data_IF_871414335332
#
_entry.id   IF_871414335332
#
_cell.length_a   1.000
_cell.length_b   1.000
_cell.length_c   1.000
_cell.angle_alpha   90.00
_cell.angle_beta   90.00
_cell.angle_gamma   90.00
#
_symmetry.space_group_name_H-M   'P 1'
#
loop_
_entity.id
_entity.type
_entity.pdbx_description
1 polymer ?
#
# COMPACT_ATOMS: atom_id res chain seq x y z
N UNK A 1 18.21 -3.73 -20.03
CA UNK A 1 17.11 -3.62 -18.64
C UNK A 1 16.62 -2.36 -18.94
N UNK A 2 15.06 -1.98 -19.54
CA UNK A 2 14.70 -0.40 -19.22
C UNK A 2 14.66 0.13 -18.06
N UNK A 3 14.80 0.86 -17.53
CA UNK A 3 14.92 1.79 -16.14
C UNK A 3 13.40 2.51 -16.15
N UNK A 4 12.79 1.76 -15.43
CA UNK A 4 11.08 1.46 -15.31
C UNK A 4 11.34 2.40 -14.05
N UNK A 5 11.49 4.04 -14.85
CA UNK A 5 10.88 4.69 -13.76
C UNK A 5 9.36 4.95 -13.54
N UNK A 6 8.87 4.07 -13.07
CA UNK A 6 7.31 4.28 -12.41
C UNK A 6 7.48 5.88 -11.74
N UNK A 7 6.65 6.85 -12.43
CA UNK A 7 6.36 8.40 -12.17
C UNK A 7 5.45 8.48 -11.09
N UNK A 8 5.43 8.06 -9.68
CA UNK A 8 4.02 8.23 -8.96
C UNK A 8 2.90 9.09 -9.60
N UNK A 9 1.98 8.52 -9.88
CA UNK A 9 0.69 9.44 -9.99
C UNK A 9 0.56 10.87 -9.23
N UNK A 10 0.87 10.77 -8.42
CA UNK A 10 0.63 11.97 -7.35
C UNK A 10 1.60 12.00 -6.77
N UNK A 11 2.10 13.33 -6.80
CA UNK A 11 3.25 14.43 -6.55
C UNK A 11 2.26 15.12 -5.67
N UNK A 12 3.35 15.39 -4.45
CA UNK A 12 2.90 16.14 -3.29
C UNK A 12 4.30 16.77 -2.44
N UNK A 13 4.79 17.66 -3.17
CA UNK A 13 6.09 18.63 -2.28
C UNK A 13 6.20 19.44 -1.51
N UNK A 14 4.80 20.02 -0.68
CA UNK A 14 4.25 20.63 0.38
C UNK A 14 3.10 20.27 1.11
N UNK A 15 2.75 20.50 2.44
CA UNK A 15 1.85 20.64 2.91
C UNK A 15 0.67 21.49 2.61
N UNK A 16 1.07 22.51 2.01
CA UNK A 16 -0.13 23.59 1.26
C UNK A 16 -0.08 24.02 0.08
N UNK A 17 0.74 23.06 -0.69
CA UNK A 17 0.21 23.09 -1.94
C UNK A 17 -1.06 21.90 -2.40
N UNK A 18 -1.40 21.92 -3.18
CA UNK A 18 -2.73 21.13 -3.93
C UNK A 18 -2.04 19.81 -4.65
N UNK A 19 -2.47 18.67 -4.06
CA UNK A 19 -2.13 17.37 -4.57
C UNK A 19 -1.50 17.50 -6.09
N UNK A 20 -0.63 16.98 -6.78
CA UNK A 20 -0.50 17.10 -8.42
C UNK A 20 -1.28 15.37 -8.96
N UNK A 21 -1.81 15.65 -9.32
CA UNK A 21 -2.28 14.25 -10.27
C UNK A 21 -2.05 13.86 -11.88
N UNK A 22 -0.57 13.63 -11.97
CA UNK A 22 -0.07 13.62 -13.00
C UNK A 22 -0.68 12.42 -13.93
N UNK A 23 -0.35 13.02 -15.03
CA UNK A 23 -0.68 11.91 -16.57
C UNK A 23 0.33 11.26 -16.32
N UNK A 24 -0.22 9.89 -15.99
CA UNK A 24 0.98 8.48 -15.91
C UNK A 24 0.35 7.67 -17.03
N UNK A 25 1.17 6.65 -17.13
CA UNK A 25 1.61 5.53 -18.34
C UNK A 25 0.30 4.85 -18.16
N UNK A 26 0.45 4.17 -17.24
CA UNK A 26 -0.64 3.50 -16.80
C UNK A 26 -2.19 3.86 -16.28
N UNK A 27 -3.18 2.62 -15.74
CA UNK A 27 -4.00 3.22 -15.48
C UNK A 27 -4.05 3.55 -13.94
N UNK A 28 -5.15 4.43 -13.16
CA UNK A 28 -4.89 4.62 -12.10
C UNK A 28 -5.06 3.36 -10.75
N UNK A 29 -4.54 3.51 -9.60
CA UNK A 29 -4.49 2.45 -8.94
C UNK A 29 -5.29 2.82 -7.53
N UNK A 30 -5.74 1.97 -7.00
CA UNK A 30 -6.02 1.97 -5.71
C UNK A 30 -5.86 3.11 -4.25
N UNK A 31 -3.74 2.72 -5.12
CA UNK A 31 -3.01 3.69 -4.17
C UNK A 31 -3.13 5.01 -4.48
N UNK A 32 -3.01 5.23 -5.81
CA UNK A 32 -2.81 6.81 -6.04
C UNK A 32 -4.05 7.29 -5.46
N UNK A 33 -5.49 7.24 -5.69
CA UNK A 33 -6.37 7.35 -5.17
C UNK A 33 -6.11 7.59 -3.72
N UNK A 34 -5.78 6.90 -3.06
CA UNK A 34 -5.42 7.03 -1.56
C UNK A 34 -4.82 8.03 -1.04
N UNK A 35 -3.14 8.16 -2.02
CA UNK A 35 -2.16 9.17 -1.88
C UNK A 35 -3.15 10.42 -2.05
N UNK A 36 -3.40 10.78 -3.28
CA UNK A 36 -4.33 11.71 -3.41
C UNK A 36 -5.33 12.29 -2.07
N UNK A 37 -6.48 11.53 -1.83
CA UNK A 37 -7.22 11.59 -0.84
C UNK A 37 -6.39 12.25 0.46
N UNK A 38 -4.98 11.84 0.95
CA UNK A 38 -4.47 11.87 2.26
C UNK A 38 -3.93 13.06 2.04
N UNK A 39 -3.32 13.41 0.98
CA UNK A 39 -2.75 15.16 0.76
C UNK A 39 -3.85 15.92 0.58
N UNK A 40 -5.01 15.46 -0.36
CA UNK A 40 -6.09 16.48 -0.47
C UNK A 40 -6.74 16.88 1.23
N UNK A 41 -6.65 15.69 2.21
CA UNK A 41 -6.96 16.42 4.01
C UNK A 41 -5.58 17.05 4.73
N UNK A 42 -4.79 16.69 3.92
CA UNK A 42 -3.82 17.63 4.53
C UNK A 42 -3.74 18.74 4.17
N UNK A 43 -3.79 19.36 2.96
CA UNK A 43 -3.95 20.22 2.63
C UNK A 43 -5.21 21.41 3.08
N UNK A 44 -6.07 20.98 2.96
CA UNK A 44 -7.70 21.58 3.65
C UNK A 44 -6.97 21.55 5.56
N UNK A 45 -6.63 20.44 6.16
CA UNK A 45 -6.07 20.82 7.76
C UNK A 45 -5.07 21.60 7.76
N UNK A 46 -4.03 22.14 6.66
CA UNK A 46 -2.88 23.17 6.39
C UNK A 46 -3.75 24.35 6.09
N UNK A 47 -4.70 24.47 5.06
CA UNK A 47 -5.74 25.97 4.78
C UNK A 47 -7.08 26.40 5.30
N UNK A 48 -7.27 25.35 6.21
CA UNK A 48 -9.13 25.67 6.85
C UNK A 48 -9.24 27.10 7.44
N UNK A 49 -7.99 27.62 7.05
CA UNK A 49 -8.71 29.21 7.18
C UNK A 49 -8.81 30.10 5.86
N UNK A 50 -8.67 29.38 4.51
CA UNK A 50 -8.67 30.16 3.66
C UNK A 50 -10.09 28.68 2.80
N UNK A 51 -9.98 28.23 3.03
CA UNK A 51 -10.82 27.24 2.30
C UNK A 51 -11.58 25.90 3.06
N UNK A 52 -13.04 26.70 2.23
CA UNK A 52 -14.35 25.86 3.26
C UNK A 52 -14.51 24.84 2.27
N UNK A 53 -15.67 24.13 2.94
CA UNK A 53 -15.60 22.64 2.54
C UNK A 53 -16.50 22.92 1.23
N UNK A 54 -16.75 23.64 1.03
CA UNK A 54 -17.78 23.76 -0.62
C UNK A 54 -17.10 24.40 -1.67
N UNK A 55 -15.66 24.55 -1.34
CA UNK A 55 -14.64 25.46 -2.16
C UNK A 55 -13.74 24.42 -2.40
N UNK A 56 -13.44 23.44 -1.44
CA UNK A 56 -12.22 22.65 -1.27
C UNK A 56 -11.66 21.71 -2.76
N UNK A 57 -13.00 20.96 -3.26
CA UNK A 57 -13.14 20.28 -4.37
C UNK A 57 -12.63 21.06 -5.41
N UNK A 58 -12.77 22.59 -5.70
CA UNK A 58 -13.04 23.58 -6.48
C UNK A 58 -11.38 23.76 -6.82
N UNK A 59 -11.27 23.50 -5.44
CA UNK A 59 -9.55 24.23 -5.51
C UNK A 59 -8.70 22.46 -5.54
N UNK A 60 -8.91 22.18 -4.92
CA UNK A 60 -7.93 20.67 -5.62
C UNK A 60 -7.74 20.21 -6.91
N UNK A 61 -8.74 20.00 -7.78
CA UNK A 61 -9.21 19.71 -8.99
C UNK A 61 -8.33 20.71 -9.75
N UNK A 62 -7.58 21.91 -9.35
CA UNK A 62 -6.65 22.82 -9.95
C UNK A 62 -5.35 21.94 -10.49
N UNK A 63 -5.19 20.82 -9.51
CA UNK A 63 -3.48 20.36 -9.78
C UNK A 63 -4.07 18.79 -10.59
N UNK A 64 -5.23 18.60 -11.25
CA UNK A 64 -5.33 17.73 -12.03
C UNK A 64 -4.60 17.71 -13.63
N UNK A 65 -3.81 16.95 -13.57
CA UNK A 65 -3.40 17.06 -15.13
C UNK A 65 -3.33 16.17 -15.86
N UNK A 66 -3.77 14.61 -15.78
CA UNK A 66 -4.08 14.03 -16.29
C UNK A 66 -5.43 14.11 -17.12
N UNK A 67 -5.84 13.71 -18.18
CA UNK A 67 -6.25 14.68 -19.49
C UNK A 67 -8.04 13.69 -19.03
N UNK A 68 -8.03 12.29 -18.72
CA UNK A 68 -8.73 11.71 -18.41
C UNK A 68 -10.10 12.34 -17.34
N UNK A 69 -9.39 12.46 -16.13
CA UNK A 69 -9.70 12.91 -14.80
C UNK A 69 -10.24 14.31 -14.81
N UNK A 70 -9.56 14.69 -15.82
CA UNK A 70 -9.59 16.10 -16.17
C UNK A 70 -10.80 16.39 -16.79
N UNK A 71 -11.43 15.77 -17.83
CA UNK A 71 -12.36 15.78 -18.80
C UNK A 71 -13.91 15.28 -18.15
N UNK A 72 -13.28 13.76 -17.74
CA UNK A 72 -14.77 13.35 -16.47
C UNK A 72 -14.88 14.53 -15.40
N UNK A 73 -14.04 15.25 -14.79
CA UNK A 73 -14.20 16.19 -13.76
C UNK A 73 -15.05 17.45 -14.64
N UNK A 74 -14.93 17.58 -15.89
CA UNK A 74 -15.47 18.94 -16.55
C UNK A 74 -17.42 18.38 -16.64
N UNK A 75 -17.32 16.77 -17.30
CA UNK A 75 -18.47 16.63 -18.18
C UNK A 75 -19.65 15.86 -16.49
N UNK A 76 -19.02 16.22 -15.06
CA UNK A 76 -19.32 15.91 -13.49
C UNK A 76 -19.23 17.04 -13.11
N UNK A 77 -19.08 18.08 -13.35
CA UNK A 77 -18.53 19.40 -12.52
C UNK A 77 -19.31 19.52 -11.42
N UNK A 78 -20.83 19.57 -11.45
CA UNK A 78 -21.65 20.30 -10.94
C UNK A 78 -22.02 19.21 -9.55
N UNK A 79 -22.27 17.87 -9.78
CA UNK A 79 -22.39 17.51 -8.83
C UNK A 79 -21.10 16.53 -8.10
N UNK A 80 -20.27 16.95 -8.93
CA UNK A 80 -18.81 16.56 -8.27
C UNK A 80 -18.27 17.87 -6.95
N UNK A 81 -18.19 18.98 -7.48
CA UNK A 81 -18.18 20.17 -6.41
C UNK A 81 -18.76 20.21 -5.10
N UNK A 82 -20.15 19.39 -4.99
CA UNK A 82 -21.03 18.96 -3.87
C UNK A 82 -20.33 18.12 -2.90
N UNK A 83 -19.91 17.54 -3.25
CA UNK A 83 -19.24 16.09 -2.51
C UNK A 83 -17.48 16.49 -1.47
N UNK A 84 -17.77 15.83 -0.21
CA UNK A 84 -16.40 15.44 0.60
C UNK A 84 -15.36 15.19 -0.03
N UNK A 85 -14.27 15.59 0.11
CA UNK A 85 -13.06 14.98 -0.60
C UNK A 85 -13.38 12.94 -0.12
N UNK A 86 -13.79 12.50 0.91
CA UNK A 86 -14.29 11.00 0.83
C UNK A 86 -15.50 10.71 0.11
N UNK A 87 -16.60 11.61 -0.55
CA UNK A 87 -17.01 10.85 -1.43
C UNK A 87 -16.39 10.97 -2.86
N UNK A 88 -15.64 12.26 -2.93
CA UNK A 88 -14.80 12.50 -4.16
C UNK A 88 -14.24 11.35 -4.45
N UNK A 89 -13.39 11.28 -3.47
CA UNK A 89 -12.59 9.88 -3.96
C UNK A 89 -13.13 8.27 -3.78
N UNK A 90 -14.73 8.45 -3.29
CA UNK A 90 -15.10 7.14 -4.14
C UNK A 90 -15.90 7.16 -5.09
N UNK A 91 -16.12 8.38 -5.69
CA UNK A 91 -16.68 8.93 -7.35
C UNK A 91 -15.24 8.28 -8.42
N UNK A 92 -14.00 8.67 -7.82
CA UNK A 92 -13.01 8.46 -8.37
C UNK A 92 -12.85 6.74 -8.48
N UNK A 93 -12.86 6.16 -7.15
CA UNK A 93 -12.69 4.53 -7.51
C UNK A 93 -14.06 3.54 -8.35
N UNK A 94 -15.19 4.39 -8.25
CA UNK A 94 -16.04 3.74 -9.15
C UNK A 94 -15.95 4.03 -10.61
N UNK A 95 -15.25 5.26 -11.05
CA UNK A 95 -15.41 5.77 -12.37
C UNK A 95 -13.88 5.21 -12.87
N UNK A 96 -12.58 4.93 -12.02
CA UNK A 96 -11.68 4.42 -12.65
C UNK A 96 -10.67 3.40 -12.13
N UNK A 97 -11.63 2.62 -11.17
CA UNK A 97 -10.92 1.52 -11.12
C UNK A 97 -11.97 0.45 -11.37
N UNK A 98 -11.31 -0.82 -12.34
CA UNK A 98 -12.07 -2.07 -12.31
C UNK A 98 -13.32 -2.19 -11.18
N UNK A 99 -14.49 -2.59 -11.00
CA UNK A 99 -15.69 -3.27 -10.76
C UNK A 99 -15.12 -3.82 -9.60
N UNK A 100 -14.25 -5.10 -9.70
CA UNK A 100 -13.77 -6.12 -9.09
C UNK A 100 -12.44 -5.69 -8.16
N UNK A 101 -11.86 -4.16 -8.23
CA UNK A 101 -10.51 -4.06 -7.93
C UNK A 101 -10.06 -5.02 -6.45
N UNK A 102 -10.97 -4.32 -5.44
CA UNK A 102 -10.97 -5.15 -3.76
C UNK A 102 -10.73 -6.34 -4.20
N UNK A 103 -11.63 -7.44 -4.73
CA UNK A 103 -11.66 -8.55 -4.84
C UNK A 103 -10.60 -9.22 -5.74
N UNK A 104 -9.88 -8.31 -6.18
CA UNK A 104 -8.53 -8.83 -7.07
C UNK A 104 -7.61 -8.57 -6.20
N UNK A 105 -7.73 -7.38 -5.07
CA UNK A 105 -6.46 -6.95 -4.34
C UNK A 105 -6.81 -7.69 -3.06
N UNK A 106 -7.83 -8.14 -2.46
CA UNK A 106 -7.78 -9.20 -1.19
C UNK A 106 -7.20 -10.64 -2.06
N UNK A 107 -7.90 -11.40 -3.59
CA UNK A 107 -7.30 -12.62 -3.73
C UNK A 107 -5.53 -12.64 -3.61
N UNK A 108 -5.28 -11.31 -4.48
CA UNK A 108 -3.85 -10.97 -4.43
C UNK A 108 -2.97 -11.22 -3.28
N UNK A 109 -3.92 -10.62 -2.35
CA UNK A 109 -3.03 -10.43 -0.70
C UNK A 109 -2.92 -12.02 -0.03
N UNK A 110 -3.75 -12.43 -0.81
CA UNK A 110 -4.55 -14.24 0.15
C UNK A 110 -3.29 -14.77 -0.53
N UNK A 111 -3.08 -14.64 -2.12
CA UNK A 111 -1.98 -15.75 -2.71
C UNK A 111 -0.89 -15.30 -2.50
N UNK A 112 -0.22 -14.03 -1.66
CA UNK A 112 0.73 -14.41 -1.80
C UNK A 112 1.46 -14.85 -0.80
N UNK A 113 2.80 -15.39 -1.31
CA UNK A 113 3.88 -15.82 -0.54
C UNK A 113 5.13 -14.97 -0.47
N UNK A 114 5.99 -15.34 0.44
CA UNK A 114 7.20 -14.47 0.75
C UNK A 114 8.21 -14.66 -0.78
N UNK A 115 8.48 -14.10 -1.52
CA UNK A 115 8.94 -14.39 -2.64
C UNK A 115 10.67 -14.74 -1.76
N UNK A 116 11.71 -15.48 -3.10
CA UNK A 116 12.83 -15.87 -2.65
C UNK A 116 13.95 -14.92 -2.06
N UNK A 117 13.59 -13.66 -3.46
CA UNK A 117 14.37 -12.40 -3.29
C UNK A 117 14.08 -11.27 -2.38
N UNK A 118 12.85 -11.33 -1.72
CA UNK A 118 12.77 -10.17 -0.67
C UNK A 118 12.77 -11.41 0.94
N UNK A 119 13.18 -10.18 1.67
CA UNK A 119 13.09 -10.13 3.12
C UNK A 119 11.35 -10.42 3.49
N UNK A 120 11.56 -11.15 4.60
CA UNK A 120 10.35 -11.55 5.78
C UNK A 120 9.71 -9.87 5.88
N UNK A 121 10.44 -9.20 6.25
CA UNK A 121 10.08 -7.38 6.37
C UNK A 121 9.46 -6.90 5.34
N UNK A 122 9.64 -7.07 4.34
CA UNK A 122 9.85 -6.13 2.72
C UNK A 122 8.29 -6.50 2.11
N UNK A 123 8.41 -8.38 2.31
CA UNK A 123 6.81 -8.71 2.00
C UNK A 123 5.74 -8.47 2.73
N UNK A 124 5.88 -8.37 4.54
CA UNK A 124 4.67 -8.12 5.13
C UNK A 124 4.22 -6.57 5.04
N UNK A 125 5.09 -5.87 4.46
CA UNK A 125 5.06 -4.89 4.52
C UNK A 125 4.17 -3.77 3.27
N UNK A 126 4.82 -4.69 2.45
CA UNK A 126 3.72 -4.91 1.10
C UNK A 126 2.38 -5.02 1.32
N UNK A 127 2.40 -6.34 2.07
CA UNK A 127 0.94 -6.98 2.37
C UNK A 127 0.25 -5.80 2.97
N UNK A 128 0.86 -5.61 4.30
CA UNK A 128 -0.07 -4.51 5.01
C UNK A 128 -0.34 -3.77 4.27
N UNK A 129 0.23 -2.42 3.58
CA UNK A 129 0.29 -1.54 2.76
C UNK A 129 -0.99 -1.83 1.44
N UNK A 130 -0.89 -3.04 0.79
CA UNK A 130 -2.36 -2.97 0.06
C UNK A 130 -3.21 -3.61 1.20
N UNK A 131 -3.06 -3.99 2.23
CA UNK A 131 -4.55 -4.50 3.31
C UNK A 131 -5.19 -3.10 3.61
N UNK A 132 -4.52 -1.90 3.97
CA UNK A 132 -4.71 -1.03 4.18
C UNK A 132 -5.61 -0.22 2.95
N UNK A 133 -5.40 -0.59 1.77
CA UNK A 133 -6.05 -0.04 0.49
C UNK A 133 -7.42 -0.37 0.71
N UNK A 134 -8.01 -1.98 1.57
CA UNK A 134 -9.29 -2.54 2.14
C UNK A 134 -9.64 -2.43 2.86
N UNK A 135 -9.39 -1.34 3.68
CA UNK A 135 -9.88 -1.27 5.23
C UNK A 135 -11.25 -0.60 5.13
N UNK A 136 -11.75 0.30 4.12
CA UNK A 136 -12.67 0.94 3.36
C UNK A 136 -14.06 0.43 2.63
N UNK A 137 -13.50 -1.26 2.33
CA UNK A 137 -14.49 -1.82 2.09
C UNK A 137 -15.06 -3.02 2.21
N UNK A 138 -15.47 -4.09 1.85
CA UNK A 138 -16.25 -5.43 2.26
C UNK A 138 -15.27 -6.24 2.27
N UNK A 139 -13.88 -5.98 2.03
CA UNK A 139 -12.92 -7.03 1.24
C UNK A 139 -11.74 -6.73 2.63
N UNK A 140 -12.07 -5.91 3.70
CA UNK A 140 -11.45 -6.04 4.53
C UNK A 140 -10.56 -6.82 5.03
N UNK A 141 -9.12 -7.04 5.41
CA UNK A 141 -8.28 -8.20 5.65
C UNK A 141 -8.15 -7.94 7.47
N UNK A 142 -8.23 -8.75 7.78
CA UNK A 142 -8.14 -8.90 9.40
C UNK A 142 -6.22 -8.77 9.84
N UNK A 143 -6.18 -8.41 10.76
CA UNK A 143 -4.91 -8.83 11.21
C UNK A 143 -4.53 -10.18 11.73
N UNK A 144 -5.93 -11.18 12.06
CA UNK A 144 -5.33 -12.50 12.36
C UNK A 144 -5.28 -13.12 10.93
N UNK A 145 -5.42 -12.65 9.64
CA UNK A 145 -6.25 -13.00 8.07
C UNK A 145 -4.41 -12.89 7.90
N UNK A 146 -4.14 -11.76 7.98
CA UNK A 146 -2.71 -11.54 7.62
C UNK A 146 -1.76 -12.32 8.34
N UNK A 147 -2.00 -12.67 9.73
CA UNK A 147 -0.88 -13.23 10.66
C UNK A 147 -0.95 -15.13 10.24
N UNK A 148 -1.74 -15.26 10.04
CA UNK A 148 -2.05 -16.40 9.50
C UNK A 148 -1.39 -16.90 8.20
N UNK A 149 -1.98 -16.14 7.21
CA UNK A 149 -1.31 -15.79 5.49
C UNK A 149 0.49 -15.48 5.52
N UNK A 150 1.12 -14.82 6.87
CA UNK A 150 2.47 -14.81 6.93
C UNK A 150 2.95 -16.18 7.91
N UNK A 151 2.62 -16.75 8.63
CA UNK A 151 2.59 -18.20 8.98
C UNK A 151 2.81 -19.20 7.94
N UNK A 152 1.62 -18.83 7.42
CA UNK A 152 1.81 -20.24 5.94
C UNK A 152 2.36 -19.96 4.97
N UNK A 153 2.83 -19.26 4.27
CA UNK A 153 2.89 -18.84 3.07
C UNK A 153 4.42 -17.98 3.39
N UNK A 154 5.23 -17.67 4.88
CA UNK A 154 6.67 -17.49 4.71
C UNK A 154 7.22 -18.74 3.84
N UNK A 155 8.63 -18.14 3.39
CA UNK A 155 9.79 -19.11 2.51
C UNK A 155 10.13 -20.85 3.16
N UNK A 156 10.31 -21.92 2.76
CA UNK A 156 10.32 -22.96 3.24
C UNK A 156 11.45 -23.11 4.02
N UNK A 157 12.39 -22.80 3.67
CA UNK A 157 14.04 -21.84 4.12
C UNK A 157 13.82 -21.51 5.75
N UNK A 158 13.01 -20.24 5.86
CA UNK A 158 13.30 -19.75 6.89
C UNK A 158 12.02 -20.64 8.32
N UNK A 159 10.56 -20.83 7.22
CA UNK A 159 10.14 -22.15 8.28
C UNK A 159 11.12 -22.79 8.87
N UNK A 160 11.87 -23.83 7.86
CA UNK A 160 13.01 -24.50 9.13
C UNK A 160 13.61 -24.23 9.95
N UNK A 161 14.09 -23.11 9.33
CA UNK A 161 14.84 -22.02 10.62
C UNK A 161 14.23 -21.56 11.81
N UNK A 162 12.84 -21.45 11.87
CA UNK A 162 11.93 -21.38 12.79
C UNK A 162 11.40 -22.53 13.73
N UNK A 163 11.57 -23.37 13.13
CA UNK A 163 11.71 -24.76 14.00
C UNK A 163 12.53 -25.21 14.86
N UNK A 164 13.51 -24.58 14.36
CA UNK A 164 14.98 -24.41 15.52
C UNK A 164 15.06 -23.44 16.31
N UNK A 165 14.07 -22.37 16.62
CA UNK A 165 14.27 -21.33 17.34
C UNK A 165 13.31 -20.92 18.14
N UNK A 166 14.08 -20.83 19.63
CA UNK A 166 13.49 -20.97 20.89
C UNK A 166 12.45 -19.62 20.97
N UNK A 167 13.35 -18.67 20.74
CA UNK A 167 12.45 -16.92 20.45
C UNK A 167 11.42 -16.79 19.54
N UNK A 168 11.23 -17.81 18.33
CA UNK A 168 10.20 -17.69 17.58
C UNK A 168 8.89 -18.80 18.56
N UNK A 169 9.15 -19.82 18.77
CA UNK A 169 8.23 -20.76 19.49
C UNK A 169 7.63 -19.47 20.85
N UNK A 170 8.19 -18.49 21.19
CA UNK A 170 7.46 -17.68 21.99
C UNK A 170 6.15 -16.65 21.34
N UNK A 171 6.69 -16.76 20.17
CA UNK A 171 6.03 -14.95 19.85
C UNK A 171 4.91 -16.37 18.52
N UNK A 172 4.99 -17.31 18.34
CA UNK A 172 4.49 -18.10 17.34
C UNK A 172 2.62 -18.23 17.59
N UNK A 173 2.08 -18.11 18.68
CA UNK A 173 1.01 -18.50 19.51
C UNK A 173 0.62 -16.69 19.20
N UNK A 174 1.38 -15.98 19.59
CA UNK A 174 0.87 -14.38 19.87
C UNK A 174 0.01 -13.65 18.28
N UNK A 175 -1.03 -13.72 18.62
CA UNK A 175 -1.56 -12.28 17.55
C UNK A 175 -0.79 -11.02 17.51
N UNK A 176 0.20 -10.55 17.37
CA UNK A 176 1.06 -10.03 17.53
C UNK A 176 2.02 -9.37 16.42
N UNK A 177 1.91 -9.02 15.41
CA UNK A 177 2.45 -9.02 14.05
C UNK A 177 3.95 -8.34 13.80
N UNK A 178 3.85 -7.22 14.64
CA UNK A 178 5.32 -6.59 14.82
C UNK A 178 6.00 -7.17 15.22
N UNK A 179 5.74 -8.07 16.73
CA UNK A 179 6.71 -9.09 17.46
C UNK A 179 7.16 -10.24 16.20
N UNK A 180 6.23 -10.24 15.86
CA UNK A 180 6.70 -11.96 15.04
C UNK A 180 7.43 -11.73 13.72
N UNK A 181 6.99 -10.35 12.96
CA UNK A 181 7.76 -9.58 11.98
C UNK A 181 9.55 -9.42 12.70
N UNK A 182 9.27 -9.02 13.79
CA UNK A 182 10.94 -9.24 14.42
C UNK A 182 11.37 -9.91 14.71
N UNK A 183 11.04 -11.42 15.44
CA UNK A 183 11.11 -12.64 15.43
C UNK A 183 11.58 -13.09 14.12
N UNK A 184 11.13 -12.82 12.72
CA UNK A 184 11.34 -13.36 12.13
C UNK A 184 12.26 -12.84 10.96
N UNK A 185 12.62 -11.58 11.11
CA UNK A 185 13.76 -11.29 10.47
C UNK A 185 15.06 -11.87 11.71
N UNK A 186 15.31 -12.08 12.84
CA UNK A 186 16.27 -12.54 13.41
C UNK A 186 16.23 -13.91 13.10
N UNK A 187 15.68 -14.83 12.54
CA UNK A 187 15.71 -15.99 11.98
C UNK A 187 16.51 -16.05 10.79
N UNK A 188 15.55 -15.08 9.88
CA UNK A 188 16.34 -14.89 8.67
C UNK A 188 17.91 -14.47 8.35
N UNK A 189 18.09 -13.18 9.35
CA UNK A 189 19.09 -12.77 9.53
C UNK A 189 20.38 -13.93 9.83
N UNK A 190 19.97 -15.08 10.66
CA UNK A 190 20.64 -15.80 11.20
C UNK A 190 21.30 -16.87 10.01
N UNK A 191 20.17 -17.70 9.58
CA UNK A 191 20.13 -18.28 7.98
C UNK A 191 21.03 -17.44 7.44
N UNK A 192 20.97 -16.89 6.76
CA UNK A 192 21.92 -16.03 6.18
C UNK A 192 23.06 -15.98 6.50
N UNK A 193 23.51 -15.47 7.86
CA UNK A 193 25.45 -15.48 8.16
C UNK A 193 25.99 -16.74 8.02
N UNK A 194 24.81 -17.84 8.46
CA UNK A 194 25.49 -19.35 8.35
C UNK A 194 25.31 -19.66 7.11
N UNK A 195 25.25 -19.73 6.56
CA UNK A 195 25.02 -19.85 4.54
C UNK A 195 26.53 -19.05 4.25
N UNK A 196 26.26 -17.58 4.34
CA UNK A 196 27.72 -16.92 3.88
C UNK A 196 29.04 -17.74 4.68
N UNK A 197 28.81 -18.15 5.43
CA UNK A 197 30.55 -18.67 6.41
C UNK A 197 30.25 -20.32 5.63
N UNK A 198 29.09 -20.54 5.09
CA UNK A 198 29.38 -22.10 4.56
C UNK A 198 30.21 -21.92 3.15
N UNK A 199 29.70 -21.14 2.70
CA UNK A 199 30.38 -20.35 1.34
C UNK A 199 31.28 -20.11 1.57
N UNK A 200 32.13 -19.25 2.06
CA UNK A 200 33.51 -18.65 2.87
C UNK A 200 34.49 -19.63 2.68
N UNK A 201 33.60 -20.67 3.68
CA UNK A 201 35.10 -21.96 4.32
C UNK A 201 34.89 -22.75 2.48
N UNK A 202 33.97 -23.40 1.79
CA UNK A 202 34.05 -23.86 0.37
C UNK A 202 34.88 -23.60 -0.75
N UNK A 203 35.13 -22.12 -0.64
CA UNK A 203 36.40 -21.20 -1.29
C UNK A 203 37.23 -21.80 -0.85
N UNK A 204 37.71 -21.88 0.01
CA UNK A 204 39.05 -22.56 0.65
C UNK A 204 39.58 -23.66 0.50
#
# INVERSE_FOLDING_TARGET
>A
MPNNKNKDHIIHTQLKAVPILHEGNDDLTPRDIEAWEYYAANYLSANGDKVSAMTVISMLTTGFQDHLVCNWFDVNHIDLLKLSIAEFTNSMRETFLNEQWSRELCSSILASAQPSTESITQWTNHLHKDATLLSKTPQAVSDECLMDLFKTNMSSCLLTAYKNDEDMKKVWDLNDIKKWVASAQRSENRMLAHHKEIEEISKK
#
